data_IF_937938755284
#
_entry.id   IF_937938755284
#
_cell.length_a   1.000
_cell.length_b   1.000
_cell.length_c   1.000
_cell.angle_alpha   90.00
_cell.angle_beta   90.00
_cell.angle_gamma   90.00
#
_symmetry.space_group_name_H-M   'P 1'
#
loop_
_entity.id
_entity.type
_entity.pdbx_description
1 polymer ?
#
# COMPACT_ATOMS: atom_id res chain seq x y z
N UNK A 1 6.02 17.67 39.25
CA UNK A 1 6.60 18.07 38.34
C UNK A 1 7.26 16.99 37.64
N UNK A 2 8.27 15.79 38.07
CA UNK A 2 8.61 15.15 37.24
C UNK A 2 7.37 13.93 36.86
N UNK A 3 6.45 13.72 37.41
CA UNK A 3 5.12 12.90 36.76
C UNK A 3 5.08 13.56 35.87
N UNK A 4 4.40 14.43 35.74
CA UNK A 4 4.08 15.23 34.68
C UNK A 4 5.00 14.95 33.32
N UNK A 5 6.30 15.48 33.36
CA UNK A 5 7.24 15.69 32.67
C UNK A 5 7.01 14.08 31.74
N UNK A 6 7.24 12.64 32.63
CA UNK A 6 7.15 11.65 32.05
C UNK A 6 5.98 11.58 31.48
N UNK A 7 4.68 11.93 32.08
CA UNK A 7 3.35 11.65 31.00
C UNK A 7 3.37 12.46 29.97
N UNK A 8 3.68 13.52 29.64
CA UNK A 8 3.94 14.42 28.43
C UNK A 8 4.98 13.35 27.69
N UNK A 9 5.91 12.82 27.99
CA UNK A 9 7.07 12.52 27.14
C UNK A 9 6.18 10.92 26.61
N UNK A 10 5.33 10.11 27.69
CA UNK A 10 4.78 8.98 27.50
C UNK A 10 3.57 9.43 26.10
N UNK A 11 2.91 10.73 26.16
CA UNK A 11 1.57 10.83 25.72
C UNK A 11 2.47 11.36 23.87
N UNK A 12 3.19 11.59 23.97
CA UNK A 12 3.69 12.49 22.85
C UNK A 12 4.34 10.73 21.91
N UNK A 13 4.95 9.77 22.62
CA UNK A 13 5.32 8.80 21.98
C UNK A 13 4.27 7.86 21.93
N UNK A 14 3.42 7.92 22.63
CA UNK A 14 1.78 7.29 22.59
C UNK A 14 1.35 7.80 21.07
N UNK A 15 1.46 8.98 20.91
CA UNK A 15 0.62 9.61 19.55
C UNK A 15 1.40 9.39 18.25
N UNK A 16 2.58 9.46 18.42
CA UNK A 16 3.42 8.72 17.39
C UNK A 16 2.83 7.30 16.89
N UNK A 17 3.16 6.28 17.84
CA UNK A 17 2.85 4.90 17.87
C UNK A 17 1.19 5.26 17.12
N UNK A 18 0.48 5.63 17.66
CA UNK A 18 -0.63 5.71 17.34
C UNK A 18 -1.21 5.82 15.73
N UNK A 19 -0.44 7.14 15.41
CA UNK A 19 -0.53 7.90 14.27
C UNK A 19 -0.18 6.85 12.91
N UNK A 20 1.53 6.04 13.44
CA UNK A 20 1.83 4.98 12.55
C UNK A 20 1.03 3.80 12.55
N UNK A 21 0.22 3.24 13.53
CA UNK A 21 -0.39 2.30 13.49
C UNK A 21 -1.73 2.60 12.49
N UNK A 22 -2.16 3.86 13.09
CA UNK A 22 -3.51 4.26 11.85
C UNK A 22 -3.44 4.34 10.43
N UNK A 23 -2.11 4.55 10.07
CA UNK A 23 -1.19 5.08 8.74
C UNK A 23 -1.08 3.60 7.94
N UNK A 24 -0.46 2.76 8.79
CA UNK A 24 -0.36 1.18 8.18
C UNK A 24 -1.91 0.60 8.18
N UNK A 25 -2.89 0.55 8.94
CA UNK A 25 -3.94 -0.20 8.98
C UNK A 25 -5.01 0.58 7.67
N UNK A 26 -4.86 2.02 7.77
CA UNK A 26 -5.53 2.35 6.30
C UNK A 26 -4.51 2.07 5.40
N UNK A 27 -3.49 2.40 4.90
CA UNK A 27 -3.06 1.70 3.76
C UNK A 27 -3.10 0.26 3.37
N UNK A 28 -3.22 -0.33 4.49
CA UNK A 28 -3.54 -2.00 4.14
C UNK A 28 -4.70 -2.31 3.86
N UNK A 29 -5.82 -1.39 4.07
CA UNK A 29 -7.22 -1.41 3.59
C UNK A 29 -7.13 -0.97 2.04
N UNK A 30 -6.68 0.81 2.00
CA UNK A 30 -6.86 0.78 0.72
C UNK A 30 -5.86 -0.02 -0.36
N UNK A 31 -4.86 -0.39 -0.40
CA UNK A 31 -3.88 -1.41 -0.87
C UNK A 31 -4.88 -2.59 -1.01
N UNK A 32 -5.46 -3.15 -0.04
CA UNK A 32 -6.36 -4.73 -0.25
C UNK A 32 -7.34 -4.24 -1.76
N UNK A 33 -8.50 -2.93 -1.64
CA UNK A 33 -9.63 -2.47 -2.45
C UNK A 33 -8.73 -2.52 -3.43
N UNK A 34 -7.32 -1.65 -3.82
CA UNK A 34 -6.83 -1.66 -5.33
C UNK A 34 -6.66 -2.93 -5.98
N UNK A 35 -5.91 -3.55 -5.60
CA UNK A 35 -5.72 -5.47 -5.32
C UNK A 35 -7.22 -6.27 -6.01
N UNK A 36 -8.09 -5.86 -5.56
CA UNK A 36 -9.46 -6.30 -5.57
C UNK A 36 -10.24 -5.55 -6.63
N UNK A 37 -9.83 -4.73 -7.07
CA UNK A 37 -10.69 -4.03 -7.76
C UNK A 37 -9.52 -3.99 -8.90
N UNK A 38 -8.60 -3.63 -9.08
CA UNK A 38 -7.70 -3.47 -10.80
C UNK A 38 -7.97 -4.68 -11.43
N UNK A 39 -8.02 -3.89 -12.72
CA UNK A 39 -8.03 -5.47 -13.72
C UNK A 39 -6.54 -4.93 -15.19
N UNK A 40 -6.61 -5.45 -16.03
CA UNK A 40 -5.56 -5.94 -17.13
C UNK A 40 -6.45 -5.15 -18.15
N UNK A 41 -5.92 -4.29 -18.57
CA UNK A 41 -5.81 -3.54 -19.93
C UNK A 41 -5.27 -3.63 -20.91
N UNK A 42 -4.03 -4.24 -20.84
CA UNK A 42 -3.26 -4.45 -22.26
C UNK A 42 -3.75 -6.41 -22.95
N UNK A 43 -4.32 -5.97 -23.97
CA UNK A 43 -4.87 -7.37 -24.60
C UNK A 43 -3.67 -8.45 -24.67
N UNK A 44 -4.85 -9.66 -24.45
CA UNK A 44 -3.68 -11.06 -24.15
C UNK A 44 -3.43 -10.87 -25.60
N UNK A 45 -2.25 -11.81 -25.39
CA UNK A 45 -0.53 -12.27 -26.78
C UNK A 45 -0.21 -11.54 -26.94
N UNK A 46 -0.08 -10.08 -26.30
CA UNK A 46 1.00 -9.09 -26.23
C UNK A 46 1.80 -8.54 -25.37
N UNK A 47 3.22 -8.37 -25.49
CA UNK A 47 3.97 -7.75 -24.59
C UNK A 47 3.67 -7.11 -23.25
N UNK A 48 2.72 -6.39 -23.81
CA UNK A 48 2.13 -5.55 -22.61
C UNK A 48 1.26 -6.15 -21.59
N UNK A 49 0.50 -7.13 -22.01
CA UNK A 49 -0.05 -7.97 -21.61
C UNK A 49 0.83 -8.53 -20.46
N UNK A 50 2.41 -9.30 -20.63
CA UNK A 50 3.03 -10.22 -20.19
C UNK A 50 3.46 -9.83 -18.83
N UNK A 51 3.72 -7.72 -18.89
CA UNK A 51 4.09 -6.86 -18.03
C UNK A 51 3.13 -6.20 -17.56
N UNK A 52 1.87 -6.24 -17.84
CA UNK A 52 1.05 -6.08 -17.23
C UNK A 52 0.75 -7.24 -15.72
N UNK A 53 1.05 -8.46 -16.17
CA UNK A 53 0.58 -9.70 -15.22
C UNK A 53 1.92 -9.27 -14.10
N UNK A 54 3.07 -9.23 -14.82
CA UNK A 54 4.46 -9.18 -13.61
C UNK A 54 4.10 -8.10 -12.87
N UNK A 55 3.53 -6.73 -13.36
CA UNK A 55 3.13 -5.95 -12.11
C UNK A 55 2.24 -6.28 -10.80
N UNK A 56 1.56 -6.93 -11.33
CA UNK A 56 -0.35 -7.34 -10.50
C UNK A 56 0.95 -8.26 -9.50
N UNK A 57 1.70 -9.22 -10.08
CA UNK A 57 2.50 -9.98 -9.30
C UNK A 57 3.39 -9.29 -8.10
N UNK A 58 4.09 -8.45 -8.92
CA UNK A 58 5.19 -7.35 -7.97
C UNK A 58 4.11 -6.89 -6.70
N UNK A 59 3.16 -6.49 -7.04
CA UNK A 59 1.82 -5.85 -6.05
C UNK A 59 1.31 -6.71 -5.00
N UNK A 60 1.29 -8.19 -5.52
CA UNK A 60 0.60 -8.87 -4.34
C UNK A 60 2.10 -9.23 -3.74
N UNK A 61 2.90 -9.18 -4.29
CA UNK A 61 4.35 -9.81 -3.43
C UNK A 61 4.46 -9.08 -2.16
N UNK A 62 4.69 -7.88 -2.80
CA UNK A 62 4.85 -6.70 -1.16
C UNK A 62 3.70 -6.50 -0.68
N UNK A 63 2.24 -6.57 -0.86
CA UNK A 63 1.08 -6.72 -0.26
C UNK A 63 1.17 -7.76 1.07
N UNK A 64 1.68 -9.19 0.36
CA UNK A 64 1.88 -10.30 1.22
C UNK A 64 2.72 -10.29 2.37
N UNK A 65 4.60 -9.33 2.03
CA UNK A 65 4.76 -8.77 2.57
C UNK A 65 4.97 -7.73 4.21
N UNK A 66 3.95 -6.83 3.53
CA UNK A 66 3.56 -5.60 4.22
C UNK A 66 2.97 -6.43 5.20
N UNK A 67 1.53 -7.32 4.92
CA UNK A 67 1.04 -7.77 6.01
C UNK A 67 2.15 -8.72 6.83
N UNK A 68 2.59 -9.32 6.75
CA UNK A 68 3.64 -10.04 7.75
C UNK A 68 4.53 -9.02 8.31
N UNK A 69 4.95 -7.96 8.00
CA UNK A 69 5.26 -7.27 8.96
C UNK A 69 4.51 -6.09 9.53
N UNK A 70 3.43 -6.21 9.14
CA UNK A 70 2.21 -5.44 10.01
C UNK A 70 2.29 -6.80 11.15
N UNK A 71 1.58 -7.38 11.12
CA UNK A 71 1.79 -8.77 11.80
C UNK A 71 2.88 -9.49 13.16
N UNK A 72 4.19 -8.95 12.67
CA UNK A 72 4.89 -8.61 13.49
C UNK A 72 5.33 -7.49 14.01
N UNK A 73 4.54 -6.20 13.66
CA UNK A 73 5.08 -4.95 14.84
C UNK A 73 5.91 -4.52 14.35
N UNK A 74 6.66 -5.08 13.00
CA UNK A 74 7.11 -3.93 12.15
C UNK A 74 6.35 -3.04 11.29
N UNK A 75 5.92 -1.73 11.85
CA UNK A 75 4.67 -0.59 11.17
C UNK A 75 5.19 -0.37 10.45
N UNK A 76 7.19 0.40 10.49
CA UNK A 76 7.39 1.45 9.78
C UNK A 76 8.09 0.33 7.90
N UNK A 77 8.12 -1.00 8.19
CA UNK A 77 8.92 -1.73 7.23
C UNK A 77 7.50 -2.11 6.47
N UNK A 78 5.99 -2.72 7.26
CA UNK A 78 4.56 -2.42 6.67
C UNK A 78 4.29 -1.93 6.02
N UNK A 79 4.55 -0.03 6.56
CA UNK A 79 3.76 0.90 5.77
C UNK A 79 4.85 1.14 4.46
N UNK A 80 6.10 1.13 4.57
CA UNK A 80 6.86 0.96 3.23
C UNK A 80 6.77 0.15 2.34
N UNK A 81 6.35 -1.47 2.82
CA UNK A 81 5.62 -2.28 1.89
C UNK A 81 4.22 -2.44 1.05
N UNK A 82 3.64 -1.90 1.90
CA UNK A 82 2.09 -1.01 1.44
C UNK A 82 2.12 -0.38 0.61
N UNK A 83 2.95 0.81 0.46
CA UNK A 83 3.41 2.16 -0.13
C UNK A 83 3.87 1.51 -1.34
N UNK A 84 4.84 0.53 -1.46
CA UNK A 84 5.79 -0.38 -2.66
C UNK A 84 4.44 -1.16 -3.70
N UNK A 85 4.10 -1.68 -2.77
CA UNK A 85 2.82 -2.71 -3.44
C UNK A 85 1.47 -1.60 -4.31
N UNK A 86 1.26 -0.87 -3.67
CA UNK A 86 0.61 0.31 -4.63
C UNK A 86 0.91 0.95 -5.35
N UNK A 87 2.35 1.15 -5.08
CA UNK A 87 3.03 2.15 -6.30
C UNK A 87 2.86 0.70 -7.59
N UNK A 88 3.32 -0.18 -7.81
CA UNK A 88 3.19 -1.15 -9.17
C UNK A 88 1.64 -1.07 -9.37
N UNK A 89 0.75 -1.06 -8.89
CA UNK A 89 -0.51 -0.55 -9.41
C UNK A 89 -1.12 0.64 -10.05
N UNK A 90 -0.56 1.54 -9.40
CA UNK A 90 -0.46 3.11 -10.31
C UNK A 90 0.44 3.32 -11.11
N UNK A 91 1.50 2.60 -11.54
CA UNK A 91 2.30 3.14 -12.34
C UNK A 91 1.78 2.18 -13.55
N UNK A 92 1.28 0.99 -13.16
CA UNK A 92 0.62 0.16 -14.70
C UNK A 92 -0.76 1.05 -15.13
N UNK A 93 -1.26 1.38 -13.82
CA UNK A 93 -2.87 2.40 -14.60
C UNK A 93 -2.57 3.57 -15.22
N UNK A 94 -1.09 4.07 -14.56
CA UNK A 94 -0.41 5.51 -15.63
C UNK A 94 0.33 4.54 -17.05
N UNK A 95 0.67 3.67 -17.05
CA UNK A 95 1.25 3.14 -18.17
C UNK A 95 0.33 2.79 -19.44
N UNK A 96 -0.92 2.84 -18.76
CA UNK A 96 -2.02 1.74 -20.23
C UNK A 96 -1.98 0.85 -20.04
N UNK A 97 -1.43 -0.38 -18.92
CA UNK A 97 -1.10 -1.84 -19.11
C UNK A 97 -2.34 -2.40 -18.15
N UNK A 98 -2.63 -1.57 -17.33
CA UNK A 98 -3.60 -1.65 -15.67
C UNK A 98 -4.85 -0.90 -16.12
N UNK A 99 -6.12 -1.49 -15.68
CA UNK A 99 -7.46 -0.72 -15.45
C UNK A 99 -7.21 -0.47 -14.45
N UNK A 100 -7.35 1.34 -14.07
CA UNK A 100 -7.82 1.57 -12.69
C UNK A 100 -9.23 1.76 -12.52
N UNK A 101 -10.36 1.10 -13.20
CA UNK A 101 -11.70 1.51 -13.50
C UNK A 101 -12.44 2.43 -13.19
N UNK A 102 -11.42 3.80 -13.42
CA UNK A 102 -11.47 5.44 -13.45
C UNK A 102 -11.53 5.45 -11.41
N UNK A 103 -11.04 5.06 -11.17
CA UNK A 103 -11.10 4.99 -9.56
C UNK A 103 -10.04 5.94 -8.88
N UNK A 104 -10.30 7.18 -8.93
CA UNK A 104 -8.88 7.87 -8.15
C UNK A 104 -8.78 8.12 -7.24
N UNK A 105 -9.85 7.42 -6.29
CA UNK A 105 -9.59 7.35 -4.95
C UNK A 105 -8.25 6.26 -4.82
N UNK A 106 -8.26 5.27 -5.30
CA UNK A 106 -7.53 4.01 -5.12
C UNK A 106 -6.67 4.14 -6.36
N UNK A 107 -6.03 4.80 -7.13
CA UNK A 107 -4.98 4.75 -8.12
C UNK A 107 -5.01 5.92 -8.77
N UNK A 108 -3.79 6.42 -9.34
CA UNK A 108 -3.63 8.16 -9.99
C UNK A 108 -3.51 7.47 -11.11
N UNK A 109 -4.91 8.13 -11.84
CA UNK A 109 -4.70 8.03 -13.16
C UNK A 109 -4.21 8.77 -14.26
N UNK A 110 -4.14 8.62 -15.47
CA UNK A 110 -3.34 9.12 -16.30
C UNK A 110 -4.40 10.55 -16.51
#
# INVERSE_FOLDING_TARGET
MVAAKKTGKKIIKNSLESQLKTKVERYHTITQQALQKIGVKARKGTKEHVIALDYLDMAQNYFNDAKHFQKNGELLLALAAFSYAHAWMDAGVRAGILDGKEDDRLFTLP
#
